data_IF_806985198124
#
_entry.id   IF_806985198124
#
_cell.length_a   1.000
_cell.length_b   1.000
_cell.length_c   1.000
_cell.angle_alpha   90.00
_cell.angle_beta   90.00
_cell.angle_gamma   90.00
#
_symmetry.space_group_name_H-M   'P 1'
#
loop_
_entity.id
_entity.type
_entity.pdbx_description
1 polymer ?
#
# COMPACT_ATOMS: atom_id res chain seq x y z
N UNK A 1 2.64 6.21 22.98
CA UNK A 1 3.68 7.38 22.11
C UNK A 1 3.70 7.27 20.74
N UNK A 2 2.90 6.73 20.00
CA UNK A 2 3.00 6.90 18.94
C UNK A 2 2.12 8.18 17.97
N UNK A 3 1.40 8.50 18.50
CA UNK A 3 0.97 9.81 17.97
C UNK A 3 1.43 10.92 17.96
N UNK A 4 1.08 11.69 16.58
CA UNK A 4 1.45 12.93 15.88
C UNK A 4 2.61 13.93 16.69
N UNK A 5 3.39 14.36 15.68
CA UNK A 5 4.24 15.58 15.61
C UNK A 5 5.09 15.63 15.80
N UNK A 6 5.42 15.18 17.13
CA UNK A 6 7.21 14.93 17.71
C UNK A 6 8.45 14.15 17.21
N UNK A 7 8.31 13.09 16.77
CA UNK A 7 8.76 12.04 15.87
C UNK A 7 9.75 12.68 14.46
N UNK A 8 10.77 13.05 14.66
CA UNK A 8 11.54 13.36 13.29
C UNK A 8 11.22 12.08 11.79
N UNK A 9 10.79 13.07 10.88
CA UNK A 9 10.91 12.33 9.67
C UNK A 9 11.81 10.80 9.46
N UNK A 10 13.07 11.78 9.57
CA UNK A 10 14.29 10.26 8.98
C UNK A 10 13.85 9.17 10.25
N UNK A 11 13.45 9.29 11.47
CA UNK A 11 13.37 8.04 12.45
C UNK A 11 12.03 7.11 12.04
N UNK A 12 11.05 7.50 11.60
CA UNK A 12 10.12 6.95 10.75
C UNK A 12 9.91 6.15 9.92
N UNK A 13 11.09 6.90 8.92
CA UNK A 13 11.57 6.44 7.98
C UNK A 13 12.14 5.03 7.60
N UNK A 14 13.27 5.04 8.86
CA UNK A 14 14.05 4.01 9.17
C UNK A 14 13.45 2.87 9.52
N UNK A 15 11.83 2.90 10.62
CA UNK A 15 11.41 2.07 11.15
C UNK A 15 10.38 1.30 9.96
N UNK A 16 9.49 2.47 9.07
CA UNK A 16 9.33 1.44 7.80
C UNK A 16 9.97 0.61 7.22
N UNK A 17 11.31 1.03 6.90
CA UNK A 17 12.09 -0.31 6.57
C UNK A 17 12.46 -1.03 7.59
N UNK A 18 13.05 -1.08 8.74
CA UNK A 18 13.67 -2.38 9.52
C UNK A 18 12.42 -3.32 9.68
N UNK A 19 11.04 -2.20 9.74
CA UNK A 19 9.93 -3.55 9.80
C UNK A 19 9.01 -4.13 8.42
N UNK A 20 9.87 -3.68 7.71
CA UNK A 20 9.52 -4.38 6.01
C UNK A 20 8.40 -3.82 5.99
N UNK A 21 7.48 -2.81 6.90
CA UNK A 21 6.16 -1.69 6.33
C UNK A 21 5.59 -1.82 5.06
N UNK A 22 5.57 -3.10 4.86
CA UNK A 22 5.15 -2.53 2.68
C UNK A 22 4.11 -1.55 2.61
N UNK A 23 3.15 -1.04 3.33
CA UNK A 23 1.96 -0.25 3.37
C UNK A 23 2.18 1.22 4.16
N UNK A 24 3.58 1.35 4.27
CA UNK A 24 4.24 2.30 5.16
C UNK A 24 2.76 2.55 5.96
N UNK A 25 2.17 2.35 6.71
CA UNK A 25 1.42 2.34 7.95
C UNK A 25 1.75 3.93 9.22
N UNK A 26 2.92 3.37 9.52
CA UNK A 26 3.70 4.47 10.01
C UNK A 26 3.94 5.57 9.67
N UNK A 27 4.03 5.91 8.23
CA UNK A 27 3.86 6.74 7.98
C UNK A 27 2.46 7.93 7.31
N UNK A 28 1.70 7.02 7.93
CA UNK A 28 0.42 7.75 7.66
C UNK A 28 -0.14 6.99 6.54
N UNK A 29 0.59 6.31 5.69
CA UNK A 29 -0.06 5.90 4.20
C UNK A 29 -1.30 4.28 4.85
N UNK A 30 -2.15 4.31 4.05
CA UNK A 30 -3.21 3.81 3.92
C UNK A 30 -3.15 3.04 2.53
N UNK A 31 -3.64 1.58 2.68
CA UNK A 31 -4.29 1.06 1.34
C UNK A 31 -5.08 2.20 0.54
N UNK A 32 -5.31 2.29 -0.38
CA UNK A 32 -6.00 3.05 -1.60
C UNK A 32 -7.43 2.30 -1.42
N UNK A 33 -8.53 2.98 -1.46
CA UNK A 33 -9.74 2.87 -0.98
C UNK A 33 -10.25 1.35 -1.86
N UNK A 34 -10.50 -0.15 -1.23
CA UNK A 34 -10.35 -1.58 -1.57
C UNK A 34 -10.78 -1.58 -3.01
N UNK A 35 -12.30 -0.27 -3.12
CA UNK A 35 -13.09 -0.60 -4.47
C UNK A 35 -12.21 -0.23 -5.89
N UNK A 36 -10.79 0.57 -5.71
CA UNK A 36 -10.14 0.94 -7.11
C UNK A 36 -9.85 -0.54 -7.52
N UNK A 37 -9.00 -1.05 -5.85
CA UNK A 37 -8.49 -1.69 -6.17
C UNK A 37 -8.73 -3.31 -6.87
N UNK A 38 -9.91 -3.23 -6.45
CA UNK A 38 -10.84 -4.02 -7.10
C UNK A 38 -11.74 -4.23 -8.52
N UNK A 39 -11.65 -3.13 -8.70
CA UNK A 39 -12.35 -2.41 -10.38
C UNK A 39 -10.59 -2.75 -11.18
N UNK A 40 -9.64 -2.41 -10.51
CA UNK A 40 -8.25 -3.16 -11.48
C UNK A 40 -8.31 -4.38 -11.41
N UNK A 41 -8.40 -5.42 -10.52
CA UNK A 41 -8.18 -6.67 -10.65
C UNK A 41 -9.38 -7.43 -11.52
N UNK A 42 -10.72 -6.88 -11.37
CA UNK A 42 -12.00 -7.09 -12.25
C UNK A 42 -11.37 -6.82 -13.80
N UNK A 43 -10.62 -5.68 -14.10
CA UNK A 43 -10.29 -5.10 -15.76
C UNK A 43 -8.78 -6.11 -15.67
N UNK A 44 -7.84 -6.57 -15.12
CA UNK A 44 -7.06 -7.45 -15.25
C UNK A 44 -7.13 -8.84 -15.66
N UNK A 45 -8.58 -9.40 -15.19
CA UNK A 45 -9.13 -10.55 -14.89
C UNK A 45 -9.55 -10.57 -16.35
N UNK A 46 -10.75 -9.38 -17.02
CA UNK A 46 -11.07 -9.66 -17.89
C UNK A 46 -10.17 -9.26 -19.45
N UNK A 47 -9.01 -8.84 -19.32
CA UNK A 47 -7.90 -8.93 -19.95
C UNK A 47 -6.90 -10.06 -19.99
N UNK A 48 -6.90 -10.71 -19.15
CA UNK A 48 -6.48 -12.15 -18.89
C UNK A 48 -7.03 -13.13 -19.90
N UNK A 49 -8.58 -13.20 -19.51
CA UNK A 49 -9.26 -13.94 -20.71
C UNK A 49 -9.14 -13.35 -22.34
N UNK A 50 -8.84 -12.09 -22.46
CA UNK A 50 -8.82 -11.95 -23.92
C UNK A 50 -7.79 -12.58 -24.34
N UNK A 51 -6.57 -12.40 -23.86
CA UNK A 51 -4.74 -12.41 -24.20
C UNK A 51 -4.79 -14.05 -23.67
N UNK A 52 -5.80 -14.76 -23.73
CA UNK A 52 -5.23 -16.48 -23.25
C UNK A 52 -5.02 -16.59 -22.68
N UNK A 53 -4.35 -15.81 -21.42
CA UNK A 53 -3.07 -15.95 -20.55
C UNK A 53 -3.68 -17.09 -19.17
N UNK A 54 -5.11 -17.60 -19.44
CA UNK A 54 -5.80 -18.37 -18.22
C UNK A 54 -6.61 -19.70 -19.29
#
# INVERSE_FOLDING_TARGET
>A
DLGSRDIPSWRRICKTLIKNDFWCRTLSFSPNKPRHYERYQERMKQRRKEWGIL
#
